data_IF_511880892282
#
_entry.id   IF_511880892282
#
_cell.length_a   1.000
_cell.length_b   1.000
_cell.length_c   1.000
_cell.angle_alpha   90.00
_cell.angle_beta   90.00
_cell.angle_gamma   90.00
#
_symmetry.space_group_name_H-M   'P 1'
#
loop_
_entity.id
_entity.type
_entity.pdbx_description
1 polymer ?
#
# COMPACT_ATOMS: atom_id res chain seq x y z
N UNK A 1 1.22 -25.82 -24.38
CA UNK A 1 2.80 -27.24 -24.42
C UNK A 1 2.52 -26.65 -22.67
N UNK A 2 2.73 -27.92 -22.45
CA UNK A 2 3.23 -28.67 -20.69
C UNK A 2 4.68 -28.58 -20.72
N UNK A 3 4.96 -27.63 -19.52
CA UNK A 3 6.25 -27.34 -19.47
C UNK A 3 6.47 -28.21 -17.86
N UNK A 4 7.59 -29.53 -18.15
CA UNK A 4 8.00 -29.81 -16.76
C UNK A 4 8.98 -29.63 -16.48
N UNK A 5 9.16 -29.48 -14.72
CA UNK A 5 9.96 -28.69 -14.06
C UNK A 5 10.54 -29.94 -12.65
N UNK A 6 11.99 -29.81 -13.21
CA UNK A 6 12.73 -30.18 -11.70
C UNK A 6 12.26 -29.90 -10.26
N UNK A 7 11.89 -30.27 -8.90
CA UNK A 7 12.21 -29.14 -7.69
C UNK A 7 12.96 -28.14 -7.91
N UNK A 8 14.47 -28.14 -8.22
CA UNK A 8 15.43 -27.63 -8.54
C UNK A 8 15.42 -26.81 -9.38
N UNK A 9 14.83 -26.31 -10.63
CA UNK A 9 14.47 -25.82 -11.44
C UNK A 9 13.43 -24.72 -11.09
N UNK A 10 12.44 -25.43 -10.40
CA UNK A 10 11.66 -25.03 -9.87
C UNK A 10 11.74 -23.36 -8.81
N UNK A 11 12.60 -24.08 -8.08
CA UNK A 11 13.25 -23.08 -7.01
C UNK A 11 14.38 -22.40 -7.17
N UNK A 12 15.22 -22.24 -8.33
CA UNK A 12 15.95 -21.30 -8.64
C UNK A 12 14.92 -20.00 -9.57
N UNK A 13 13.75 -20.60 -10.43
CA UNK A 13 13.13 -19.67 -11.44
C UNK A 13 12.89 -18.59 -10.20
N UNK A 14 12.22 -19.48 -8.94
CA UNK A 14 11.08 -18.93 -7.69
C UNK A 14 12.29 -17.60 -7.12
N UNK A 15 13.47 -18.07 -6.92
CA UNK A 15 14.61 -17.10 -6.66
C UNK A 15 14.84 -15.91 -6.90
N UNK A 16 15.28 -16.24 -8.68
CA UNK A 16 15.16 -15.64 -9.58
C UNK A 16 14.21 -14.02 -9.82
N UNK A 17 12.73 -15.00 -9.69
CA UNK A 17 11.82 -14.29 -10.03
C UNK A 17 11.18 -13.06 -8.93
N UNK A 18 11.54 -13.64 -7.83
CA UNK A 18 11.83 -12.52 -6.46
C UNK A 18 13.46 -11.62 -6.51
N UNK A 19 14.27 -11.34 -7.59
CA UNK A 19 15.57 -10.78 -7.12
C UNK A 19 16.26 -11.30 -6.32
N UNK A 20 16.39 -12.15 -5.84
CA UNK A 20 17.07 -12.96 -5.10
C UNK A 20 18.77 -14.03 -5.24
N UNK A 21 18.48 -13.64 -6.49
CA UNK A 21 20.16 -14.69 -6.81
C UNK A 21 20.80 -13.13 -7.48
N UNK A 22 22.02 -13.72 -8.17
CA UNK A 22 22.91 -12.61 -8.78
C UNK A 22 22.78 -12.70 -10.26
N UNK A 23 22.89 -10.99 -10.80
CA UNK A 23 23.59 -10.17 -10.62
C UNK A 23 22.26 -9.46 -9.61
N UNK A 24 22.44 -9.05 -8.56
CA UNK A 24 21.89 -8.04 -7.46
C UNK A 24 21.38 -6.54 -8.23
N UNK A 25 19.96 -6.27 -8.35
CA UNK A 25 20.26 -4.93 -9.08
C UNK A 25 20.24 -3.94 -8.54
N UNK A 26 20.28 -2.35 -8.40
CA UNK A 26 21.15 -1.96 -8.10
C UNK A 26 19.88 -0.70 -8.24
N UNK A 27 18.38 -0.38 -8.13
CA UNK A 27 17.65 0.17 -8.78
C UNK A 27 16.62 0.06 -7.77
N UNK A 28 16.19 0.93 -6.64
CA UNK A 28 15.38 0.88 -5.98
C UNK A 28 13.77 0.56 -6.36
N UNK A 29 13.39 1.41 -7.45
CA UNK A 29 12.37 1.56 -8.18
C UNK A 29 12.06 0.58 -9.08
N UNK A 30 13.20 0.36 -9.22
CA UNK A 30 13.21 -1.31 -10.54
C UNK A 30 12.88 -2.53 -9.87
N UNK A 31 13.29 -2.41 -7.95
CA UNK A 31 12.95 -3.37 -7.84
C UNK A 31 11.50 -3.89 -7.16
N UNK A 32 10.69 -2.31 -6.87
CA UNK A 32 9.44 -2.42 -6.46
C UNK A 32 8.50 -2.53 -8.08
N UNK A 33 9.03 -1.73 -9.27
CA UNK A 33 8.42 -2.33 -10.46
C UNK A 33 8.05 -4.00 -10.67
N UNK A 34 9.58 -4.48 -10.28
CA UNK A 34 9.38 -6.03 -10.67
C UNK A 34 8.58 -6.70 -10.06
N UNK A 35 8.67 -6.50 -8.26
CA UNK A 35 7.81 -6.91 -7.52
C UNK A 35 6.38 -6.63 -7.95
N UNK A 36 6.33 -5.94 -8.25
CA UNK A 36 4.38 -4.61 -8.34
C UNK A 36 4.13 -4.51 -6.63
N UNK A 37 4.78 -5.18 -6.13
CA UNK A 37 3.94 -4.42 -4.84
C UNK A 37 5.13 -4.83 -3.77
N UNK A 38 5.41 -3.86 -2.70
CA UNK A 38 5.87 -4.12 -1.23
C UNK A 38 5.52 -4.12 0.08
N UNK A 39 4.86 -5.28 0.85
CA UNK A 39 4.21 -4.80 1.91
C UNK A 39 4.54 -3.62 2.92
N UNK A 40 3.98 -2.90 3.14
CA UNK A 40 4.06 -1.75 4.71
C UNK A 40 3.53 -2.97 5.68
N UNK A 41 4.54 -3.55 6.59
CA UNK A 41 4.37 -3.59 7.89
C UNK A 41 5.20 -2.70 9.23
N UNK A 42 3.95 -2.27 10.00
CA UNK A 42 4.69 -1.47 11.12
C UNK A 42 5.29 -2.33 12.19
N UNK A 43 4.91 -3.03 12.35
CA UNK A 43 5.84 -4.37 13.53
C UNK A 43 7.11 -4.21 12.77
N UNK A 44 8.12 -3.21 13.68
CA UNK A 44 9.54 -3.23 13.30
C UNK A 44 10.47 -3.81 14.25
N UNK A 45 10.34 -4.70 14.84
CA UNK A 45 11.26 -6.00 15.13
C UNK A 45 12.80 -5.90 15.13
N UNK A 46 13.33 -5.51 13.93
CA UNK A 46 14.79 -5.25 13.41
C UNK A 46 14.71 -4.03 12.93
N UNK A 47 14.01 -4.09 11.69
CA UNK A 47 13.51 -2.70 10.53
C UNK A 47 12.58 -3.18 10.14
N UNK A 48 11.62 -1.61 9.30
CA UNK A 48 10.64 -1.91 8.55
C UNK A 48 10.28 -2.94 7.61
N UNK A 49 9.08 -4.14 7.44
CA UNK A 49 9.24 -4.97 6.65
C UNK A 49 9.61 -4.88 5.09
N UNK A 50 8.98 -3.12 4.91
CA UNK A 50 9.79 -2.64 3.35
C UNK A 50 10.99 -2.73 3.68
N UNK A 51 11.86 -1.70 3.91
CA UNK A 51 13.32 -1.96 3.95
C UNK A 51 14.17 -3.48 4.05
N UNK A 52 13.60 -4.37 4.99
CA UNK A 52 14.12 -5.70 4.81
C UNK A 52 14.01 -6.35 3.43
N UNK A 53 12.51 -5.94 2.45
CA UNK A 53 12.62 -7.03 1.43
C UNK A 53 13.28 -6.01 0.37
N UNK A 54 13.85 -4.72 0.65
CA UNK A 54 14.65 -3.80 -0.56
C UNK A 54 15.95 -4.32 -0.10
N UNK A 55 16.35 -4.20 1.42
CA UNK A 55 17.85 -4.46 1.43
C UNK A 55 18.42 -6.01 1.10
N UNK A 56 17.08 -7.08 1.72
CA UNK A 56 17.90 -8.38 0.92
C UNK A 56 18.11 -8.29 -1.07
N UNK A 57 17.30 -7.61 -1.39
CA UNK A 57 17.57 -7.33 -2.93
C UNK A 57 18.52 -6.90 -3.08
N UNK A 58 18.70 -5.40 -2.81
CA UNK A 58 19.84 -4.13 -3.38
C UNK A 58 21.06 -4.49 -2.20
N UNK A 59 21.13 -5.19 -1.02
CA UNK A 59 22.15 -5.24 0.02
C UNK A 59 22.78 -3.86 0.47
N UNK A 60 23.82 -3.75 0.49
CA UNK A 60 24.79 -2.43 0.75
C UNK A 60 24.88 -1.09 -0.46
N UNK A 61 23.30 -1.82 -0.92
CA UNK A 61 22.99 -0.26 -2.02
C UNK A 61 21.86 0.15 -1.33
N UNK A 62 21.57 0.14 -0.57
CA UNK A 62 19.70 0.29 0.13
C UNK A 62 20.28 1.12 1.29
N UNK A 63 19.67 2.50 1.39
CA UNK A 63 19.71 3.12 2.43
C UNK A 63 18.38 3.14 2.77
N UNK A 64 17.72 3.32 4.13
CA UNK A 64 16.31 3.22 4.55
C UNK A 64 15.62 4.59 3.77
N UNK A 65 16.15 5.59 3.80
CA UNK A 65 15.99 6.96 3.05
C UNK A 65 15.10 6.54 1.84
N UNK A 66 15.84 5.93 1.24
CA UNK A 66 15.69 5.63 -0.63
C UNK A 66 13.87 5.81 -0.67
N UNK A 67 13.13 4.65 0.26
CA UNK A 67 11.75 4.45 0.05
C UNK A 67 10.91 5.95 0.30
N UNK A 68 11.35 6.53 1.66
CA UNK A 68 11.07 8.16 2.06
C UNK A 68 10.79 8.86 0.67
N UNK A 69 12.07 8.82 0.17
CA UNK A 69 12.90 10.06 -0.83
C UNK A 69 11.41 9.86 -2.12
N UNK A 70 11.67 8.24 -2.79
CA UNK A 70 10.51 8.19 -4.14
C UNK A 70 8.97 7.89 -3.40
N UNK A 71 8.61 8.23 -2.18
CA UNK A 71 6.86 8.68 -1.97
C UNK A 71 6.98 10.03 -2.14
N UNK A 72 8.32 10.98 -1.09
CA UNK A 72 8.06 12.40 -1.74
C UNK A 72 8.11 13.09 -2.83
N UNK A 73 8.55 12.20 -3.31
CA UNK A 73 8.78 12.70 -5.25
C UNK A 73 7.78 12.20 -5.95
N UNK A 74 6.85 11.37 -5.53
CA UNK A 74 5.47 10.33 -6.10
C UNK A 74 5.59 9.62 -7.08
N UNK A 75 7.21 8.75 -7.26
CA UNK A 75 7.20 8.21 -7.46
C UNK A 75 6.75 6.73 -7.70
N UNK A 76 6.79 6.40 -5.52
CA UNK A 76 5.95 5.01 -5.10
C UNK A 76 4.89 5.77 -4.78
N UNK A 77 3.90 5.42 -4.39
CA UNK A 77 2.47 5.38 -3.62
C UNK A 77 2.00 3.96 -2.36
N UNK A 78 2.07 4.52 -1.37
CA UNK A 78 1.05 4.09 -0.63
C UNK A 78 -0.14 3.57 -0.63
N UNK A 79 -0.93 2.26 -1.10
CA UNK A 79 -2.32 2.09 -1.12
C UNK A 79 -2.88 0.65 -0.80
N UNK A 80 -3.76 0.32 0.76
CA UNK A 80 -3.74 -0.45 1.10
C UNK A 80 -3.11 -1.14 2.09
N UNK A 81 -2.02 -0.58 2.52
CA UNK A 81 -0.42 -0.85 3.28
C UNK A 81 0.33 -1.58 2.13
N UNK A 82 0.36 -1.53 0.96
CA UNK A 82 1.76 -1.63 -0.11
C UNK A 82 2.10 -0.62 -0.54
N UNK A 83 3.22 -0.24 -0.58
CA UNK A 83 4.15 0.33 -1.77
C UNK A 83 3.70 -0.47 -3.19
N UNK A 84 3.89 0.75 -3.83
CA UNK A 84 4.23 0.60 -5.73
C UNK A 84 3.99 1.54 -6.06
N UNK A 85 4.61 1.38 -7.43
CA UNK A 85 4.86 2.19 -8.78
C UNK A 85 3.57 3.14 -8.83
N UNK A 86 3.86 4.29 -8.64
CA UNK A 86 2.87 5.05 -8.88
C UNK A 86 1.80 5.21 -10.41
N UNK A 87 2.60 4.97 -11.16
CA UNK A 87 1.83 4.73 -12.89
C UNK A 87 0.79 3.45 -12.50
N UNK A 88 0.77 2.98 -11.98
CA UNK A 88 0.16 1.13 -11.60
C UNK A 88 -1.14 1.76 -10.65
N UNK A 89 -1.24 2.87 -10.54
CA UNK A 89 -2.37 3.60 -9.74
C UNK A 89 -3.23 3.47 -11.21
N UNK A 90 -2.89 3.68 -12.28
CA UNK A 90 -4.04 3.69 -13.66
C UNK A 90 -4.61 2.22 -13.66
N UNK A 91 -4.32 1.38 -13.15
CA UNK A 91 -4.72 -0.14 -12.93
C UNK A 91 -5.71 -0.35 -12.22
N UNK A 92 -5.82 0.42 -10.85
CA UNK A 92 -6.96 0.60 -9.79
C UNK A 92 -8.07 1.56 -10.09
N UNK A 93 -8.06 2.10 -11.44
CA UNK A 93 -9.20 3.58 -11.76
C UNK A 93 -10.39 2.52 -11.65
N UNK A 94 -10.78 1.40 -12.18
CA UNK A 94 -11.82 0.94 -12.10
C UNK A 94 -12.61 0.40 -10.91
N UNK A 95 -11.37 -0.48 -10.40
CA UNK A 95 -11.98 -0.77 -8.56
C UNK A 95 -12.46 0.54 -7.57
N UNK A 96 -11.63 1.50 -8.05
CA UNK A 96 -12.03 2.74 -7.10
C UNK A 96 -13.38 3.23 -7.89
N UNK A 97 -13.55 2.90 -8.95
CA UNK A 97 -14.97 3.68 -10.01
C UNK A 97 -16.43 2.73 -9.21
N UNK A 98 -15.73 1.66 -8.67
CA UNK A 98 -16.90 0.83 -8.25
C UNK A 98 -17.07 0.33 -6.91
N UNK A 99 -16.19 1.37 -5.88
CA UNK A 99 -16.27 1.71 -4.64
C UNK A 99 -17.34 1.69 -4.30
N UNK A 100 -17.83 0.68 -2.77
CA UNK A 100 -17.32 -0.23 -2.23
C UNK A 100 -16.88 -1.58 -2.76
N UNK A 101 -17.34 -2.14 -3.74
CA UNK A 101 -17.49 -3.21 -4.77
C UNK A 101 -18.25 -3.58 -5.71
N UNK A 102 -18.34 -4.14 -6.20
CA UNK A 102 -19.49 -4.72 -6.91
C UNK A 102 -21.11 -4.82 -6.28
N UNK A 103 -21.98 -4.93 -7.29
CA UNK A 103 -23.21 -5.45 -6.65
C UNK A 103 -23.25 -6.97 -7.08
N UNK A 104 -24.07 -7.97 -6.04
CA UNK A 104 -24.57 -7.34 -4.68
C UNK A 104 -23.43 -7.00 -3.78
N UNK A 105 -23.58 -5.65 -3.23
CA UNK A 105 -22.42 -5.55 -1.88
C UNK A 105 -22.97 -6.54 -0.95
N UNK A 106 -21.77 -7.02 -0.19
CA UNK A 106 -21.40 -8.03 1.26
C UNK A 106 -22.09 -6.65 2.25
N UNK A 107 -22.39 -7.17 3.46
CA UNK A 107 -22.93 -6.86 4.42
C UNK A 107 -21.99 -5.72 4.78
N UNK A 108 -20.74 -5.70 5.10
CA UNK A 108 -19.68 -4.92 5.29
C UNK A 108 -19.51 -3.46 3.96
N UNK A 109 -19.24 -4.09 3.49
CA UNK A 109 -19.26 -3.03 2.40
C UNK A 109 -20.82 -1.98 2.16
N UNK A 110 -21.79 -2.62 2.52
CA UNK A 110 -22.73 -1.65 2.86
C UNK A 110 -22.80 -0.82 4.54
N UNK A 111 -22.21 -1.71 5.38
CA UNK A 111 -22.19 -1.37 6.52
C UNK A 111 -20.62 0.14 6.31
N UNK A 112 -19.73 -0.20 5.33
CA UNK A 112 -18.69 1.02 4.95
C UNK A 112 -19.36 1.92 4.53
N UNK A 113 -20.03 1.45 3.49
CA UNK A 113 -21.02 2.96 2.20
C UNK A 113 -21.52 3.65 3.17
N UNK A 114 -22.56 3.11 4.13
CA UNK A 114 -23.35 3.66 4.95
C UNK A 114 -22.77 4.77 5.77
N UNK A 115 -21.68 4.04 6.59
CA UNK A 115 -20.88 4.89 7.47
C UNK A 115 -20.05 5.88 6.71
N UNK A 116 -19.48 5.65 5.82
CA UNK A 116 -19.28 6.77 4.71
C UNK A 116 -19.68 8.30 4.31
N UNK A 117 -20.93 7.82 3.94
CA UNK A 117 -22.22 8.54 3.68
C UNK A 117 -22.95 9.60 5.22
N UNK A 118 -22.45 8.44 6.19
CA UNK A 118 -22.92 9.61 7.62
C UNK A 118 -21.85 10.10 7.93
N UNK A 119 -20.46 9.72 7.60
CA UNK A 119 -19.23 10.85 7.67
C UNK A 119 -18.50 11.74 6.41
N UNK A 120 -19.54 12.31 5.60
CA UNK A 120 -19.30 12.94 4.27
C UNK A 120 -18.45 14.39 4.72
N UNK A 121 -19.20 15.05 5.49
CA UNK A 121 -18.58 16.45 6.10
C UNK A 121 -16.39 16.24 6.43
N UNK A 122 -16.73 15.01 7.14
CA UNK A 122 -15.17 14.25 7.67
C UNK A 122 -14.37 13.79 6.69
N UNK A 123 -15.12 13.32 5.42
CA UNK A 123 -13.94 13.42 4.39
C UNK A 123 -14.17 14.68 3.59
N UNK A 124 -14.61 14.99 3.22
CA UNK A 124 -14.43 16.51 2.34
C UNK A 124 -13.67 17.61 2.88
N UNK A 125 -13.46 17.54 4.55
CA UNK A 125 -12.83 18.22 5.46
C UNK A 125 -10.95 17.52 5.08
N UNK A 126 -10.87 16.61 5.14
CA UNK A 126 -9.96 15.62 5.06
C UNK A 126 -9.30 15.80 3.64
N UNK A 127 -9.92 15.75 2.29
CA UNK A 127 -9.82 16.09 1.04
C UNK A 127 -9.48 17.79 0.61
N UNK A 128 -9.85 18.32 1.65
CA UNK A 128 -9.37 20.31 1.44
C UNK A 128 -8.16 20.25 1.57
N UNK A 129 -8.01 19.68 2.95
CA UNK A 129 -6.65 19.69 3.86
C UNK A 129 -5.78 18.88 2.41
N UNK A 130 -6.21 18.03 2.16
CA UNK A 130 -4.72 17.57 1.50
C UNK A 130 -4.61 18.43 0.21
N UNK A 131 -5.71 18.68 -0.51
CA UNK A 131 -5.16 19.78 -2.03
C UNK A 131 -4.53 20.81 -1.22
N UNK A 132 -4.84 21.67 -0.36
CA UNK A 132 -4.23 22.75 0.76
C UNK A 132 -3.19 23.03 1.05
N UNK A 133 -2.09 21.44 1.43
CA UNK A 133 -1.25 21.47 2.48
C UNK A 133 -0.67 19.68 1.48
N UNK A 134 -1.07 19.68 0.65
CA UNK A 134 -0.66 17.90 -0.46
C UNK A 134 -0.34 16.96 0.83
N UNK A 135 0.20 15.71 0.56
CA UNK A 135 0.11 14.43 1.09
C UNK A 135 0.75 14.91 2.51
N UNK A 136 -0.15 13.95 2.70
CA UNK A 136 -0.13 14.32 4.92
C UNK A 136 0.00 12.88 5.90
N UNK A 137 0.53 12.37 6.63
CA UNK A 137 -0.25 11.17 7.22
C UNK A 137 -1.64 11.28 7.45
N UNK A 138 -1.61 9.76 8.15
CA UNK A 138 -3.17 9.97 8.25
C UNK A 138 -3.40 10.65 10.19
N UNK A 139 -2.10 10.87 11.02
CA UNK A 139 -2.41 11.79 12.15
C UNK A 139 -2.07 12.96 11.96
N UNK A 140 -2.14 13.17 11.05
CA UNK A 140 -1.98 14.73 11.08
C UNK A 140 -3.11 15.19 10.18
N UNK A 141 -4.05 14.54 9.75
CA UNK A 141 -4.97 15.26 9.40
C UNK A 141 -6.50 14.87 10.49
N UNK A 142 -7.42 16.00 10.12
CA UNK A 142 -8.23 16.46 11.14
C UNK A 142 -8.91 15.04 10.96
N UNK A 143 -9.76 14.71 12.79
CA UNK A 143 -10.74 13.79 12.42
C UNK A 143 -12.32 14.56 12.81
N UNK A 144 -12.58 14.86 12.60
CA UNK A 144 -14.15 16.03 12.43
C UNK A 144 -15.79 14.73 11.97
N UNK A 145 -14.89 13.61 12.38
CA UNK A 145 -16.13 12.36 12.13
C UNK A 145 -16.99 12.14 13.36
N UNK A 146 -18.61 12.63 12.80
CA UNK A 146 -19.73 12.23 13.77
C UNK A 146 -20.10 11.00 13.95
N UNK A 147 -20.13 10.18 13.09
CA UNK A 147 -19.95 8.55 13.71
C UNK A 147 -18.91 7.89 13.63
N UNK A 148 -18.60 7.62 14.68
CA UNK A 148 -17.28 7.02 14.88
C UNK A 148 -17.08 5.38 14.21
N UNK A 149 -16.02 5.15 13.84
CA UNK A 149 -16.01 3.58 13.01
C UNK A 149 -15.74 2.55 13.91
N UNK A 150 -16.50 1.70 13.89
CA UNK A 150 -16.74 0.87 15.41
C UNK A 150 -15.98 -0.95 14.93
N UNK A 151 -15.18 -1.34 15.58
CA UNK A 151 -14.39 -2.65 14.87
C UNK A 151 -14.20 -3.50 15.93
N UNK A 152 -14.49 -4.98 15.96
CA UNK A 152 -13.88 -5.39 16.91
C UNK A 152 -12.50 -6.01 17.35
N UNK A 153 -11.88 -5.27 16.48
CA UNK A 153 -9.91 -5.27 16.51
C UNK A 153 -9.44 -3.99 16.34
N UNK A 154 -8.37 -4.02 16.26
CA UNK A 154 -7.06 -2.65 16.23
C UNK A 154 -7.30 -1.49 15.84
N UNK A 155 -8.88 -1.49 14.86
CA UNK A 155 -9.06 -0.02 13.90
C UNK A 155 -10.26 0.14 14.77
N UNK A 156 -10.56 0.14 15.94
CA UNK A 156 -11.79 0.86 16.80
C UNK A 156 -11.56 2.30 16.88
N UNK A 157 -12.44 3.27 16.53
CA UNK A 157 -12.22 4.55 16.31
C UNK A 157 -11.09 5.23 15.81
N UNK A 158 -10.45 4.60 14.61
CA UNK A 158 -9.61 5.05 13.90
C UNK A 158 -9.94 5.50 12.33
N UNK A 159 -10.82 6.34 12.57
CA UNK A 159 -11.87 7.15 11.69
C UNK A 159 -11.17 7.67 9.73
N UNK A 160 -9.94 8.30 10.32
CA UNK A 160 -9.41 8.97 9.78
C UNK A 160 -8.38 7.55 8.18
N UNK A 161 -8.25 6.66 9.52
CA UNK A 161 -7.86 5.72 8.71
C UNK A 161 -8.43 4.71 8.25
N UNK A 162 -9.49 4.63 8.30
CA UNK A 162 -10.29 3.86 7.60
C UNK A 162 -11.38 4.56 6.51
N UNK A 163 -11.05 6.16 6.47
CA UNK A 163 -11.69 7.21 5.38
C UNK A 163 -10.47 6.81 4.22
N UNK A 164 -9.62 7.11 4.57
CA UNK A 164 -8.48 6.85 3.55
C UNK A 164 -8.19 5.59 2.76
#
# INVERSE_FOLDING_TARGET
MEHRLTRQEARRIAVRAQLLDAPRPTDLLEVVRHLAVVQVDLTTAVAPSADLVCWARLGSAHEPSDLDDLLDDGSLVEFQGVLRPAEDMALLRADMATWPGPEPLTDWQRALRRWMGDNEACRQDILQVLRADGPLRARDLPDTCLVPWRSSGWNDGRNVQRML
#
